data_IF_682172394222
#
_entry.id   IF_682172394222
#
_cell.length_a   1.000
_cell.length_b   1.000
_cell.length_c   1.000
_cell.angle_alpha   90.00
_cell.angle_beta   90.00
_cell.angle_gamma   90.00
#
_symmetry.space_group_name_H-M   'P 1'
#
loop_
_entity.id
_entity.type
_entity.pdbx_description
1 polymer ?
#
# COMPACT_ATOMS: atom_id res chain seq x y z
N UNK A 1 -12.32 22.42 12.93
CA UNK A 1 -12.45 21.82 14.16
C UNK A 1 -11.28 21.59 14.13
N UNK A 2 -10.23 21.18 15.17
CA UNK A 2 -8.78 20.60 14.98
C UNK A 2 -9.26 19.16 15.11
N UNK A 3 -10.16 18.72 16.07
CA UNK A 3 -10.40 17.10 16.05
C UNK A 3 -10.83 16.45 14.89
N UNK A 4 -11.31 16.76 14.22
CA UNK A 4 -11.62 16.78 12.64
C UNK A 4 -10.54 16.66 11.90
N UNK A 5 -9.18 17.60 12.15
CA UNK A 5 -8.71 17.22 10.72
C UNK A 5 -7.61 16.33 11.73
N UNK A 6 -7.21 15.99 12.76
CA UNK A 6 -6.79 15.02 13.60
C UNK A 6 -7.32 13.75 12.92
N UNK A 7 -8.26 13.33 12.64
CA UNK A 7 -9.36 11.90 12.80
C UNK A 7 -8.91 11.27 11.39
N UNK A 8 -9.12 12.92 10.53
CA UNK A 8 -8.91 12.52 9.00
C UNK A 8 -7.28 12.30 8.81
N UNK A 9 -6.92 12.94 9.05
CA UNK A 9 -5.19 12.94 8.87
C UNK A 9 -3.84 11.95 9.78
N UNK A 10 -4.27 11.22 10.73
CA UNK A 10 -4.11 10.32 11.66
C UNK A 10 -4.89 8.80 12.00
N UNK A 11 -6.05 9.22 12.65
CA UNK A 11 -6.91 8.06 12.97
C UNK A 11 -7.33 7.28 12.05
N UNK A 12 -7.70 7.71 10.52
CA UNK A 12 -7.88 7.19 9.71
C UNK A 12 -7.05 6.01 9.01
N UNK A 13 -5.43 6.37 9.43
CA UNK A 13 -4.77 5.47 8.66
C UNK A 13 -4.70 4.05 9.73
N UNK A 14 -5.36 3.82 10.84
CA UNK A 14 -4.93 2.87 11.74
C UNK A 14 -5.96 2.02 11.06
N UNK A 15 -7.47 2.52 11.37
CA UNK A 15 -8.80 2.08 11.00
C UNK A 15 -8.86 1.51 9.68
N UNK A 16 -8.90 2.52 8.95
CA UNK A 16 -8.97 2.26 7.50
C UNK A 16 -7.93 1.82 6.52
N UNK A 17 -6.84 1.88 6.77
CA UNK A 17 -6.02 1.95 6.22
C UNK A 17 -5.36 2.98 5.21
N UNK A 18 -5.91 4.23 5.15
CA UNK A 18 -6.15 5.41 4.53
C UNK A 18 -6.39 6.66 5.66
N UNK A 19 -5.88 7.16 4.85
CA UNK A 19 -5.83 8.94 5.46
C UNK A 19 -5.78 9.77 4.44
N UNK A 20 -6.59 11.10 4.49
CA UNK A 20 -6.08 12.25 3.97
C UNK A 20 -4.77 12.59 4.18
N UNK A 21 -4.63 13.42 2.85
CA UNK A 21 -3.37 14.01 2.64
C UNK A 21 -3.91 16.00 1.99
N UNK A 22 -3.15 16.71 2.18
CA UNK A 22 -3.50 17.90 1.80
C UNK A 22 -2.40 18.37 1.68
N UNK A 23 -1.84 19.04 0.03
CA UNK A 23 -0.13 19.70 -0.20
C UNK A 23 -0.94 20.28 -1.36
N UNK A 24 -0.59 21.68 -1.61
CA UNK A 24 -0.68 22.36 -2.66
C UNK A 24 0.16 22.41 -3.90
N UNK A 25 1.33 21.80 -3.96
CA UNK A 25 2.30 21.44 -4.72
C UNK A 25 1.90 20.45 -5.58
N UNK A 26 1.57 20.26 -6.77
CA UNK A 26 1.47 18.93 -7.32
C UNK A 26 2.53 17.62 -7.36
N UNK A 27 3.81 18.31 -7.23
CA UNK A 27 4.99 17.55 -7.06
C UNK A 27 4.97 17.05 -5.80
N UNK A 28 4.71 17.58 -4.80
CA UNK A 28 4.71 16.98 -3.33
C UNK A 28 3.82 16.17 -3.34
N UNK A 29 2.69 16.39 -3.76
CA UNK A 29 1.58 15.88 -3.63
C UNK A 29 1.97 14.22 -4.11
N UNK A 30 2.49 14.08 -5.41
CA UNK A 30 2.76 13.09 -6.27
C UNK A 30 3.59 12.33 -5.28
N UNK A 31 4.40 12.95 -4.63
CA UNK A 31 5.87 12.05 -3.46
C UNK A 31 5.32 11.49 -2.63
N UNK A 32 3.93 12.27 -1.91
CA UNK A 32 3.27 12.08 -0.60
C UNK A 32 2.24 10.54 -1.07
N UNK A 33 2.16 10.78 -2.38
CA UNK A 33 1.42 9.21 -2.84
C UNK A 33 1.99 8.16 -2.72
N UNK A 34 3.21 8.40 -3.53
CA UNK A 34 4.01 7.11 -3.49
C UNK A 34 4.54 6.70 -2.12
N UNK A 35 5.04 7.56 -1.07
CA UNK A 35 6.06 7.22 0.23
C UNK A 35 4.70 6.36 0.54
N UNK A 36 3.40 6.72 0.54
CA UNK A 36 2.53 6.17 1.26
C UNK A 36 2.68 4.66 0.57
N UNK A 37 2.07 4.61 -1.13
CA UNK A 37 2.69 3.50 -1.61
C UNK A 37 3.51 2.95 -1.22
N UNK A 38 5.02 2.83 -1.04
CA UNK A 38 5.93 2.04 -0.46
C UNK A 38 6.08 1.84 0.95
N UNK A 39 5.26 2.58 1.97
CA UNK A 39 4.83 1.90 2.92
C UNK A 39 3.69 0.75 3.21
N UNK A 40 2.92 0.50 2.39
CA UNK A 40 2.33 -0.46 2.16
C UNK A 40 2.80 -1.40 1.33
N UNK A 41 3.82 -1.38 0.22
CA UNK A 41 3.94 -2.38 -0.61
C UNK A 41 5.46 -3.33 0.79
N UNK A 42 5.82 -2.48 1.43
CA UNK A 42 6.69 -3.20 2.44
C UNK A 42 5.94 -3.71 3.02
N UNK A 43 4.97 -3.37 3.63
CA UNK A 43 4.50 -4.26 4.58
C UNK A 43 3.10 -5.00 4.00
N UNK A 44 3.40 -5.44 2.63
CA UNK A 44 2.65 -6.45 2.28
C UNK A 44 3.93 -7.17 1.81
N UNK A 45 5.40 -6.96 1.76
CA UNK A 45 6.39 -7.43 1.43
C UNK A 45 6.58 -7.84 -0.15
N UNK A 46 5.87 -6.92 -0.76
CA UNK A 46 6.24 -6.85 -2.23
C UNK A 46 6.70 -6.02 -3.04
N UNK A 47 8.11 -4.88 -1.83
CA UNK A 47 8.59 -4.09 -2.14
C UNK A 47 9.61 -4.36 -3.02
N UNK A 48 10.34 -5.88 -3.31
CA UNK A 48 10.94 -5.87 -3.72
C UNK A 48 10.55 -7.26 -5.25
N UNK A 49 10.99 -7.21 -6.25
CA UNK A 49 10.50 -7.50 -7.42
C UNK A 49 10.84 -9.20 -7.28
N UNK A 50 9.42 -9.93 -7.25
CA UNK A 50 9.28 -11.42 -7.01
C UNK A 50 10.07 -12.07 -8.72
N UNK A 51 10.62 -12.97 -8.65
CA UNK A 51 10.98 -13.90 -9.83
C UNK A 51 10.02 -14.27 -10.19
N UNK A 52 9.47 -13.45 -11.18
CA UNK A 52 8.37 -14.49 -12.03
C UNK A 52 8.84 -16.11 -12.73
N UNK A 53 7.85 -16.15 -11.52
CA UNK A 53 7.87 -18.36 -11.91
C UNK A 53 7.23 -18.02 -13.36
N UNK A 54 7.18 -18.88 -14.26
CA UNK A 54 6.13 -19.68 -15.02
C UNK A 54 5.73 -20.72 -14.01
N UNK A 55 4.23 -20.75 -13.92
CA UNK A 55 3.51 -22.05 -13.68
C UNK A 55 3.04 -23.06 -14.57
N UNK A 56 3.88 -24.11 -14.98
CA UNK A 56 2.87 -24.99 -15.64
C UNK A 56 1.61 -25.44 -15.44
N UNK A 57 0.84 -26.34 -16.01
CA UNK A 57 -0.34 -26.90 -15.01
C UNK A 57 -0.21 -27.71 -14.23
N UNK A 58 1.09 -28.51 -14.35
CA UNK A 58 1.26 -29.35 -12.69
C UNK A 58 2.04 -28.67 -11.80
N UNK A 59 2.74 -27.91 -11.94
CA UNK A 59 2.70 -26.98 -10.57
C UNK A 59 1.74 -26.36 -10.17
N UNK A 60 0.82 -26.33 -11.03
CA UNK A 60 -1.19 -25.61 -10.56
C UNK A 60 -1.24 -26.33 -9.36
N UNK A 61 -1.36 -28.02 -10.09
CA UNK A 61 -2.60 -29.12 -9.32
C UNK A 61 -1.61 -29.06 -8.16
N UNK A 62 -0.39 -29.07 -8.10
CA UNK A 62 0.51 -29.09 -6.74
C UNK A 62 -0.11 -28.35 -5.77
N UNK A 63 -0.31 -26.83 -6.24
CA UNK A 63 -0.75 -26.05 -5.13
C UNK A 63 -1.87 -26.14 -4.46
N UNK A 64 -3.02 -26.64 -4.99
CA UNK A 64 -3.81 -26.97 -5.12
C UNK A 64 -4.10 -28.14 -3.91
N UNK A 65 -3.09 -29.14 -3.76
CA UNK A 65 -3.25 -30.29 -3.28
C UNK A 65 -2.66 -30.15 -1.81
N UNK A 66 -1.83 -29.06 -1.74
CA UNK A 66 -1.69 -28.55 0.03
C UNK A 66 -2.16 -27.87 0.78
#
# INVERSE_FOLDING_TARGET
>A
SEAVTKYLFEKYEDTLKGMWAFEQDPIKAAQLMIAHIDKKRKALGIDKARERILYDMEKRRELDAA
#
